data_IF_419170151963
#
_entry.id   IF_419170151963
#
_cell.length_a   1.000
_cell.length_b   1.000
_cell.length_c   1.000
_cell.angle_alpha   90.00
_cell.angle_beta   90.00
_cell.angle_gamma   90.00
#
_symmetry.space_group_name_H-M   'P 1'
#
loop_
_entity.id
_entity.type
_entity.pdbx_description
1 polymer ?
#
# COMPACT_ATOMS: atom_id res chain seq x y z
N UNK A 1 54.12 -43.99 21.78
CA UNK A 1 54.59 -42.96 20.74
C UNK A 1 54.26 -42.00 19.90
N UNK A 2 53.77 -40.88 20.36
CA UNK A 2 53.90 -39.66 20.05
C UNK A 2 55.00 -39.24 18.42
N UNK A 3 54.01 -38.50 17.32
CA UNK A 3 54.29 -37.25 16.99
C UNK A 3 53.39 -36.87 15.66
N UNK A 4 52.88 -35.58 16.01
CA UNK A 4 53.17 -34.56 14.97
C UNK A 4 51.98 -35.22 13.47
N UNK A 5 50.98 -34.21 13.60
CA UNK A 5 50.52 -33.19 12.57
C UNK A 5 49.58 -31.81 13.35
N UNK A 6 50.29 -30.62 12.85
CA UNK A 6 49.80 -29.92 13.53
C UNK A 6 48.34 -29.45 12.28
N UNK A 7 47.54 -28.90 13.16
CA UNK A 7 46.77 -27.79 12.35
C UNK A 7 46.22 -26.43 13.18
N UNK A 8 46.40 -25.15 12.35
CA UNK A 8 46.01 -24.10 12.96
C UNK A 8 44.76 -23.83 12.41
N UNK A 9 44.09 -23.61 13.90
CA UNK A 9 42.52 -23.14 14.19
C UNK A 9 42.36 -21.68 14.37
N UNK A 10 41.75 -20.49 14.15
CA UNK A 10 42.44 -19.15 14.65
C UNK A 10 41.47 -19.14 15.56
N UNK A 11 41.79 -18.31 16.81
CA UNK A 11 40.93 -18.48 18.01
C UNK A 11 39.87 -17.31 17.86
N UNK A 12 38.49 -18.49 17.84
CA UNK A 12 37.19 -17.58 18.01
C UNK A 12 37.07 -16.26 18.96
N UNK A 13 37.29 -15.30 18.92
CA UNK A 13 36.68 -14.02 19.57
C UNK A 13 35.32 -14.26 19.63
N UNK A 14 35.25 -14.52 20.42
CA UNK A 14 33.69 -14.52 21.30
C UNK A 14 33.54 -12.62 21.78
N UNK A 15 33.45 -12.10 20.41
CA UNK A 15 32.77 -10.65 20.85
C UNK A 15 31.24 -10.76 21.02
N UNK A 16 31.30 -10.65 22.74
CA UNK A 16 30.09 -10.34 23.75
C UNK A 16 29.52 -9.37 22.70
N UNK A 17 27.96 -9.64 21.89
CA UNK A 17 27.08 -8.29 21.61
C UNK A 17 26.83 -8.11 22.99
N UNK A 18 27.26 -7.07 23.63
CA UNK A 18 26.42 -6.36 24.37
C UNK A 18 25.28 -5.53 23.44
N UNK A 19 24.39 -6.27 23.70
CA UNK A 19 22.67 -5.68 23.46
C UNK A 19 23.06 -3.84 24.22
N UNK A 20 23.44 -3.27 23.96
CA UNK A 20 22.91 -1.94 23.72
C UNK A 20 21.76 -1.58 23.27
N UNK A 21 20.45 -2.11 24.33
CA UNK A 21 19.70 -1.07 23.81
C UNK A 21 19.89 0.68 23.86
N UNK A 22 20.59 0.67 22.36
CA UNK A 22 20.42 2.03 22.03
C UNK A 22 19.44 3.10 21.55
N UNK A 23 18.96 4.44 22.29
CA UNK A 23 18.00 4.97 21.83
C UNK A 23 18.22 5.46 20.54
N UNK A 24 18.41 4.76 19.12
CA UNK A 24 18.77 5.66 18.40
C UNK A 24 17.24 6.30 17.73
N UNK A 25 17.57 7.89 17.72
CA UNK A 25 16.75 8.36 17.10
C UNK A 25 16.58 8.02 15.38
N UNK A 26 15.87 7.55 15.09
CA UNK A 26 16.24 7.00 13.65
C UNK A 26 15.72 8.31 12.31
N UNK A 27 16.78 9.10 11.94
CA UNK A 27 16.44 10.27 11.17
C UNK A 27 16.38 9.50 9.76
N UNK A 28 15.78 9.90 9.03
CA UNK A 28 14.94 9.73 7.92
C UNK A 28 14.39 10.65 6.56
N UNK A 29 15.44 10.68 5.18
CA UNK A 29 14.99 11.83 4.59
C UNK A 29 14.00 11.22 3.62
N UNK A 30 12.18 11.86 3.44
CA UNK A 30 10.90 10.89 2.58
C UNK A 30 11.68 12.21 1.04
N UNK A 31 11.71 11.72 0.17
CA UNK A 31 11.96 12.33 -1.20
C UNK A 31 10.37 13.12 -1.68
N UNK A 32 10.27 13.90 -2.49
CA UNK A 32 9.38 14.17 -3.33
C UNK A 32 8.21 12.54 -4.13
N UNK A 33 7.26 13.33 -3.77
CA UNK A 33 6.13 11.53 -4.13
C UNK A 33 6.56 10.37 -3.45
N UNK A 34 7.11 10.46 -1.91
CA UNK A 34 7.33 9.16 -1.63
C UNK A 34 6.49 8.79 -0.46
N UNK A 35 6.77 8.45 1.09
CA UNK A 35 5.78 8.15 1.79
C UNK A 35 6.37 6.66 2.41
N UNK A 36 6.29 6.93 4.09
CA UNK A 36 6.55 6.33 4.88
C UNK A 36 5.00 5.63 5.77
N UNK A 37 5.30 4.51 6.10
CA UNK A 37 4.62 3.82 7.52
C UNK A 37 5.50 4.27 8.57
N UNK A 38 4.81 4.65 9.77
CA UNK A 38 5.40 4.75 11.25
C UNK A 38 4.21 4.50 11.77
N UNK A 39 4.63 3.51 12.55
CA UNK A 39 4.24 2.67 13.67
C UNK A 39 4.43 3.29 15.37
N UNK A 40 3.25 3.72 15.71
CA UNK A 40 3.61 4.06 17.56
C UNK A 40 3.32 3.42 18.49
N UNK A 41 4.22 2.53 19.33
CA UNK A 41 3.94 1.72 20.23
C UNK A 41 3.12 1.95 21.33
N UNK A 42 2.96 3.54 21.52
CA UNK A 42 2.51 3.15 22.75
C UNK A 42 0.53 3.35 22.54
N UNK A 43 0.33 3.82 21.45
CA UNK A 43 -1.08 3.73 20.62
C UNK A 43 -1.39 2.54 19.87
N UNK A 44 -0.04 1.87 19.10
CA UNK A 44 -0.28 0.56 18.44
C UNK A 44 -0.98 0.72 17.05
N UNK A 45 -0.97 2.95 16.15
CA UNK A 45 -1.67 2.86 15.64
C UNK A 45 -0.51 3.20 14.39
N UNK A 46 -0.43 2.42 13.21
CA UNK A 46 0.14 2.89 11.88
C UNK A 46 -0.58 3.83 11.27
N UNK A 47 0.66 5.15 11.17
CA UNK A 47 0.14 6.25 10.72
C UNK A 47 0.75 6.91 8.95
N UNK A 48 0.61 7.13 7.96
CA UNK A 48 1.39 7.36 6.96
C UNK A 48 1.84 8.96 6.93
N UNK A 49 3.03 9.00 6.48
CA UNK A 49 3.69 10.58 6.58
C UNK A 49 3.93 10.50 4.83
N UNK A 50 3.85 11.82 4.55
CA UNK A 50 4.08 12.28 2.91
C UNK A 50 5.76 12.49 2.95
N UNK A 51 6.22 12.88 1.76
CA UNK A 51 7.58 13.39 1.73
C UNK A 51 6.85 15.01 0.53
N UNK A 52 8.06 15.75 0.96
CA UNK A 52 9.38 15.88 0.72
C UNK A 52 9.28 16.67 2.20
N UNK A 53 10.26 15.58 2.69
CA UNK A 53 10.41 15.82 4.63
C UNK A 53 11.28 15.16 5.09
N UNK A 54 12.61 15.63 6.39
CA UNK A 54 12.99 14.81 7.05
C UNK A 54 12.18 14.47 7.99
N UNK A 55 12.27 13.28 8.30
CA UNK A 55 11.40 12.62 9.48
C UNK A 55 12.35 12.30 10.49
N UNK A 56 11.94 12.20 12.23
CA UNK A 56 12.71 12.05 12.93
C UNK A 56 11.91 10.76 13.48
N UNK A 57 12.27 9.66 13.63
CA UNK A 57 11.55 8.62 14.64
C UNK A 57 11.86 8.43 15.94
N UNK A 58 10.85 9.18 16.90
CA UNK A 58 10.91 8.81 18.15
C UNK A 58 10.70 7.17 18.54
N UNK A 59 11.31 7.90 20.13
CA UNK A 59 11.81 6.46 20.99
C UNK A 59 10.55 5.33 20.80
N UNK A 60 9.34 6.00 20.86
CA UNK A 60 7.92 5.51 20.91
C UNK A 60 7.48 4.91 19.82
N UNK A 61 8.39 4.55 18.34
CA UNK A 61 7.85 4.50 16.90
C UNK A 61 8.67 3.88 16.60
N UNK A 62 8.61 3.20 15.24
CA UNK A 62 8.85 2.53 14.67
C UNK A 62 8.80 2.95 12.84
N UNK A 63 9.55 2.73 12.02
CA UNK A 63 9.65 2.74 10.87
C UNK A 63 9.72 1.56 10.36
N UNK A 64 7.86 1.00 9.86
CA UNK A 64 7.61 -0.24 9.15
C UNK A 64 7.37 -0.02 7.75
N UNK A 65 7.46 0.79 7.33
CA UNK A 65 7.71 0.76 5.51
C UNK A 65 8.92 2.11 5.47
N UNK A 66 9.86 1.28 4.67
CA UNK A 66 10.88 2.46 4.58
C UNK A 66 10.04 3.57 2.87
N UNK A 67 11.27 4.01 2.88
CA UNK A 67 10.24 5.24 1.44
C UNK A 67 10.27 4.62 0.66
N UNK A 68 8.80 4.73 0.26
CA UNK A 68 8.59 4.68 -0.78
C UNK A 68 8.00 5.16 -2.17
N UNK A 69 7.43 4.92 -3.34
CA UNK A 69 7.48 5.96 -4.13
C UNK A 69 5.94 5.55 -4.42
N UNK A 70 5.11 6.74 -4.31
CA UNK A 70 3.88 7.10 -4.75
C UNK A 70 3.30 5.94 -6.06
N UNK A 71 2.36 6.15 -5.73
CA UNK A 71 1.26 4.94 -7.40
C UNK A 71 0.79 6.39 -8.20
N UNK A 72 1.64 6.20 -9.23
CA UNK A 72 1.71 6.96 -10.17
C UNK A 72 0.68 6.84 -11.07
N UNK A 73 -0.56 6.96 -11.63
CA UNK A 73 -1.38 6.34 -12.96
C UNK A 73 -1.66 7.42 -14.38
N UNK A 74 -1.16 6.97 -15.40
CA UNK A 74 -1.00 7.93 -16.30
C UNK A 74 -2.31 7.94 -17.18
N UNK A 75 -2.31 8.93 -17.74
CA UNK A 75 -4.01 8.97 -18.43
C UNK A 75 -3.84 8.03 -19.34
N UNK A 76 -5.48 7.38 -19.11
CA UNK A 76 -5.95 6.66 -19.53
C UNK A 76 -5.23 5.12 -19.49
N UNK A 77 -5.32 4.88 -17.74
CA UNK A 77 -4.72 3.99 -17.36
C UNK A 77 -5.51 3.89 -16.00
N UNK A 78 -5.63 2.35 -15.53
CA UNK A 78 -6.18 2.42 -13.95
C UNK A 78 -4.76 1.46 -13.09
N UNK A 79 -5.29 1.55 -11.71
CA UNK A 79 -4.60 0.15 -10.84
C UNK A 79 -5.74 -0.17 -10.00
N UNK A 80 -5.69 -1.25 -9.40
CA UNK A 80 -6.74 -1.92 -8.41
C UNK A 80 -6.10 -1.86 -7.09
N UNK A 81 -7.04 -1.28 -6.00
CA UNK A 81 -5.95 -1.28 -4.63
C UNK A 81 -7.24 -2.35 -4.00
N UNK A 82 -6.74 -2.85 -3.02
CA UNK A 82 -7.58 -3.74 -2.20
C UNK A 82 -7.56 -3.47 -0.91
N UNK A 83 -8.29 -3.35 0.02
CA UNK A 83 -8.72 -3.34 1.49
C UNK A 83 -9.11 -1.45 1.04
N UNK A 84 -9.93 -1.07 0.27
CA UNK A 84 -9.35 0.93 0.50
C UNK A 84 -10.09 1.49 1.77
N UNK A 85 -9.50 2.66 1.79
CA UNK A 85 -10.01 3.48 3.08
C UNK A 85 -11.07 3.82 2.02
N UNK A 86 -12.11 4.23 3.75
CA UNK A 86 -13.00 4.53 3.98
C UNK A 86 -12.78 5.84 3.80
N UNK A 87 -13.76 6.88 3.46
CA UNK A 87 -13.42 8.51 2.79
C UNK A 87 -15.10 9.19 3.20
N UNK A 88 -14.92 10.28 3.85
CA UNK A 88 -16.04 11.47 4.39
C UNK A 88 -16.36 11.59 2.96
N UNK A 89 -17.27 12.69 3.15
CA UNK A 89 -17.83 13.40 1.83
C UNK A 89 -16.54 14.60 0.98
N UNK A 90 -15.89 15.84 2.03
CA UNK A 90 -14.69 15.52 1.60
C UNK A 90 -13.97 15.27 0.84
N UNK A 91 -13.48 13.33 0.77
CA UNK A 91 -12.61 13.15 0.05
C UNK A 91 -11.50 12.45 1.67
N UNK A 92 -11.44 12.93 2.52
CA UNK A 92 -10.39 12.44 3.49
C UNK A 92 -11.00 11.34 4.06
N UNK A 93 -9.25 10.66 4.44
CA UNK A 93 -9.58 9.11 5.07
C UNK A 93 -10.73 9.41 6.72
N UNK A 94 -11.40 8.67 6.63
CA UNK A 94 -12.01 8.30 8.29
C UNK A 94 -11.20 7.38 8.86
N UNK A 95 -11.20 8.38 10.17
CA UNK A 95 -10.41 7.25 11.16
C UNK A 95 -11.24 6.56 12.58
N UNK A 96 -10.48 5.75 13.03
CA UNK A 96 -11.65 5.32 14.32
C UNK A 96 -11.23 5.93 15.31
N UNK A 97 -11.59 5.64 16.18
CA UNK A 97 -11.15 6.01 17.96
C UNK A 97 -10.25 5.72 18.49
N UNK A 98 -9.40 5.09 17.94
CA UNK A 98 -7.60 5.27 18.40
C UNK A 98 -6.96 6.08 17.21
N UNK A 99 -7.58 6.68 16.22
CA UNK A 99 -6.52 7.53 15.08
C UNK A 99 -6.51 6.26 13.92
N UNK A 100 -6.82 5.34 14.09
CA UNK A 100 -6.23 4.53 12.71
C UNK A 100 -7.03 4.55 11.57
N UNK A 101 -6.84 5.24 10.07
CA UNK A 101 -7.56 4.85 9.35
C UNK A 101 -8.23 3.47 9.18
N UNK A 102 -9.55 3.69 8.83
CA UNK A 102 -10.73 2.59 8.50
C UNK A 102 -10.37 2.15 7.14
N UNK A 103 -10.56 0.81 6.48
CA UNK A 103 -10.81 0.27 5.34
C UNK A 103 -11.76 -0.47 5.18
N UNK A 104 -12.18 -0.37 3.62
CA UNK A 104 -13.34 -1.66 3.55
C UNK A 104 -12.18 -2.53 3.27
N UNK A 105 -12.58 -3.82 4.50
CA UNK A 105 -11.85 -4.99 3.86
C UNK A 105 -12.12 -6.29 3.27
N UNK A 106 -11.64 -6.27 2.35
CA UNK A 106 -12.29 -7.21 1.63
C UNK A 106 -12.62 -6.65 0.06
N UNK A 107 -12.77 -5.29 0.20
CA UNK A 107 -13.60 -5.01 -0.94
C UNK A 107 -12.11 -4.24 -2.23
N UNK A 108 -12.25 -3.54 -3.07
CA UNK A 108 -11.38 -3.22 -4.50
C UNK A 108 -12.26 -2.65 -4.60
N UNK A 109 -11.18 -1.48 -4.97
CA UNK A 109 -10.87 -0.08 -5.85
C UNK A 109 -10.45 0.15 -7.01
N UNK A 110 -11.47 0.52 -8.14
CA UNK A 110 -9.99 1.30 -9.04
C UNK A 110 -9.82 2.54 -8.70
N UNK A 111 -8.38 2.68 -9.45
CA UNK A 111 -7.84 4.23 -9.26
C UNK A 111 -7.54 4.50 -10.80
N UNK A 112 -7.89 5.63 -11.49
CA UNK A 112 -7.91 6.27 -12.50
C UNK A 112 -6.66 7.26 -12.64
N UNK A 113 -6.39 7.62 -13.79
CA UNK A 113 -5.43 9.00 -13.64
C UNK A 113 -6.32 9.98 -12.68
N UNK A 114 -4.81 10.45 -11.84
CA UNK A 114 -4.82 11.65 -10.72
C UNK A 114 -3.87 12.10 -10.19
N UNK A 115 -3.33 12.71 -9.30
CA UNK A 115 -2.10 12.82 -8.53
C UNK A 115 -1.68 11.25 -8.05
N UNK A 116 -0.11 11.75 -8.12
CA UNK A 116 0.12 10.50 -7.77
C UNK A 116 -0.34 10.27 -6.03
N UNK A 117 -0.66 8.91 -5.75
CA UNK A 117 -1.06 9.08 -4.52
C UNK A 117 -0.06 7.56 -3.59
N UNK A 118 -0.22 7.85 -2.12
CA UNK A 118 0.43 7.01 -1.38
C UNK A 118 -0.51 5.56 -0.97
N UNK A 119 0.11 4.45 -0.83
CA UNK A 119 -1.12 3.78 -0.04
C UNK A 119 -0.92 3.69 0.97
N UNK A 120 -2.45 3.96 2.18
CA UNK A 120 -2.57 3.63 3.69
C UNK A 120 -2.15 2.43 3.63
N UNK A 121 -1.70 2.54 5.08
CA UNK A 121 -1.17 1.23 5.88
C UNK A 121 -2.33 0.37 6.46
N UNK A 122 -2.35 -0.98 5.53
CA UNK A 122 -3.74 -1.93 5.08
C UNK A 122 -4.11 -2.10 3.41
N UNK A 123 -3.71 -1.01 3.20
CA UNK A 123 -4.23 -0.95 1.67
C UNK A 123 -2.75 -1.98 0.96
N UNK A 124 -3.63 -2.58 -0.31
CA UNK A 124 -2.63 -3.01 -1.23
C UNK A 124 -2.79 -3.08 -2.68
N UNK A 125 -1.25 -3.10 -3.24
CA UNK A 125 -1.77 -2.71 -4.97
C UNK A 125 -2.13 -4.02 -5.71
N UNK A 126 -3.45 -4.20 -5.80
CA UNK A 126 -3.47 -5.85 -6.40
C UNK A 126 -3.25 -5.58 -7.86
N UNK A 127 -3.84 -4.62 -8.44
CA UNK A 127 -3.36 -4.84 -9.72
C UNK A 127 -2.36 -3.51 -10.14
N UNK A 128 -1.00 -3.47 -10.34
CA UNK A 128 -0.52 -2.78 -11.16
C UNK A 128 -0.77 -1.71 -12.08
N UNK A 129 -0.51 -0.56 -12.36
CA UNK A 129 -0.88 0.51 -13.06
C UNK A 129 -0.86 -0.25 -14.85
N UNK A 130 -2.11 -0.37 -15.28
CA UNK A 130 -2.51 -0.67 -16.74
C UNK A 130 -3.30 0.11 -17.58
N UNK A 131 -3.02 -0.27 -18.92
CA UNK A 131 -4.20 0.79 -19.47
C UNK A 131 -5.52 0.42 -19.76
N UNK A 132 -6.23 1.37 -20.11
CA UNK A 132 -7.74 1.25 -19.93
C UNK A 132 -8.13 0.53 -21.28
N UNK A 133 -9.24 -0.73 -21.18
CA UNK A 133 -9.36 -1.32 -22.36
C UNK A 133 -10.27 -0.32 -23.28
N UNK A 134 -10.30 -0.26 -24.55
CA UNK A 134 -11.21 0.82 -25.58
C UNK A 134 -11.82 -0.14 -26.32
N UNK A 135 -13.15 -0.24 -26.64
CA UNK A 135 -14.03 -0.94 -27.06
C UNK A 135 -14.12 0.22 -28.70
N UNK A 136 -13.72 -0.59 -29.74
CA UNK A 136 -13.82 -0.45 -30.99
C UNK A 136 -15.27 -0.08 -31.49
N UNK A 137 -15.45 0.77 -32.66
CA UNK A 137 -16.61 1.05 -33.62
C UNK A 137 -17.32 -0.61 -33.81
N UNK A 138 -18.23 -1.24 -33.63
CA UNK A 138 -19.41 -1.96 -34.18
C UNK A 138 -18.43 -3.42 -33.03
N UNK A 139 -17.80 -2.74 -31.92
CA UNK A 139 -17.72 -3.88 -31.00
C UNK A 139 -18.06 -3.52 -29.41
N UNK A 140 -18.39 -4.98 -28.52
CA UNK A 140 -18.63 -4.64 -27.40
C UNK A 140 -17.95 -5.27 -26.29
N UNK A 141 -18.14 -5.03 -25.52
CA UNK A 141 -17.49 -5.70 -24.01
C UNK A 141 -18.94 -7.00 -23.56
N UNK A 142 -19.12 -8.02 -23.17
CA UNK A 142 -19.71 -8.58 -22.84
C UNK A 142 -19.57 -8.63 -21.30
N UNK A 143 -20.55 -8.02 -20.30
CA UNK A 143 -20.04 -7.58 -18.95
C UNK A 143 -20.80 -8.70 -18.84
N UNK A 144 -20.23 -9.39 -17.18
CA UNK A 144 -21.32 -10.54 -15.84
C UNK A 144 -21.11 -9.67 -14.70
N UNK A 145 -22.49 -9.42 -13.99
CA UNK A 145 -22.92 -9.43 -12.56
C UNK A 145 -21.84 -10.02 -11.93
N UNK A 146 -20.71 -9.98 -10.88
CA UNK A 146 -19.78 -11.18 -9.88
C UNK A 146 -21.02 -10.95 -9.02
N UNK A 147 -21.65 -9.79 -8.56
CA UNK A 147 -22.29 -9.53 -7.55
C UNK A 147 -24.03 -9.17 -7.96
N UNK A 148 -24.80 -9.03 -7.15
CA UNK A 148 -25.71 -8.12 -6.54
C UNK A 148 -25.41 -6.35 -6.43
N UNK A 149 -26.11 -5.49 -7.53
CA UNK A 149 -25.56 -4.20 -7.12
C UNK A 149 -26.27 -3.03 -7.52
N UNK A 150 -26.54 -2.09 -7.63
CA UNK A 150 -26.78 -0.94 -8.44
C UNK A 150 -26.09 -0.05 -9.22
N UNK A 151 -26.34 -0.32 -10.66
CA UNK A 151 -25.17 0.66 -11.78
C UNK A 151 -25.69 1.72 -11.50
N UNK A 152 -24.83 2.73 -12.46
CA UNK A 152 -24.79 4.36 -13.14
C UNK A 152 -25.76 4.73 -13.29
N UNK A 153 -26.47 4.02 -13.91
CA UNK A 153 -28.04 4.10 -14.32
C UNK A 153 -29.25 3.66 -13.45
N UNK A 154 -29.34 3.39 -12.69
CA UNK A 154 -30.14 2.95 -11.46
C UNK A 154 -30.53 1.60 -11.65
N UNK A 155 -30.13 0.61 -12.27
CA UNK A 155 -30.60 -0.37 -12.91
C UNK A 155 -29.78 -1.48 -12.11
N UNK A 156 -30.71 -1.85 -11.01
CA UNK A 156 -30.55 -3.49 -10.39
C UNK A 156 -30.56 -4.44 -10.98
N UNK A 157 -29.02 -5.03 -10.84
CA UNK A 157 -28.39 -5.57 -11.55
C UNK A 157 -27.98 -7.34 -10.71
N UNK A 158 -28.27 -8.33 -11.02
CA UNK A 158 -28.15 -9.66 -10.29
C UNK A 158 -26.90 -10.33 -10.70
N UNK A 159 -26.03 -11.03 -9.84
CA UNK A 159 -25.44 -11.95 -10.09
C UNK A 159 -25.64 -13.01 -11.27
N UNK A 160 -24.62 -12.68 -11.81
CA UNK A 160 -24.92 -13.83 -12.80
C UNK A 160 -25.48 -12.90 -14.60
N UNK A 161 -26.05 -12.21 -14.29
CA UNK A 161 -26.27 -11.38 -15.25
C UNK A 161 -25.66 -10.74 -16.60
N UNK A 162 -25.81 -10.73 -17.19
CA UNK A 162 -24.94 -10.45 -18.77
C UNK A 162 -25.61 -9.50 -19.64
N UNK A 163 -24.70 -7.86 -20.08
CA UNK A 163 -25.19 -7.21 -20.14
C UNK A 163 -24.04 -6.66 -21.31
N UNK A 164 -24.13 -6.10 -22.45
CA UNK A 164 -23.53 -5.48 -23.44
C UNK A 164 -23.06 -3.95 -22.97
N UNK A 165 -21.43 -3.80 -23.29
CA UNK A 165 -21.85 -2.35 -23.46
C UNK A 165 -20.53 -1.92 -24.83
N UNK A 166 -21.45 -1.28 -25.71
CA UNK A 166 -21.22 -1.23 -26.60
C UNK A 166 -20.39 -0.14 -27.13
N UNK A 167 -19.16 -0.41 -27.73
CA UNK A 167 -18.04 0.90 -28.19
C UNK A 167 -18.96 1.93 -29.47
N UNK A 168 -18.40 3.33 -29.27
CA UNK A 168 -16.91 3.66 -29.00
C UNK A 168 -17.16 3.99 -27.89
N UNK A 169 -16.12 3.31 -26.83
CA UNK A 169 -16.03 3.93 -25.44
C UNK A 169 -14.99 3.48 -24.33
#
# INVERSE_FOLDING_TARGET
MISNAGFDLPALRLSTMVRNAEDQSTVIRIGNYQYIHVLNHNTNVTRLILGPRTYVCLQDEKIVLEPKDMISVPPMHYCVIENPIMRNEPGEPVLDISGQVKLRLGDTECRFHQDPFPLYPGETLKKSVKKLPVVMTNEAFCLEALMDFVDEDGVHRVAGQKWLFEGPG
#
